data_IF_952863829484
#
_entry.id   IF_952863829484
#
_cell.length_a   1.000
_cell.length_b   1.000
_cell.length_c   1.000
_cell.angle_alpha   90.00
_cell.angle_beta   90.00
_cell.angle_gamma   90.00
#
_symmetry.space_group_name_H-M   'P 1'
#
loop_
_entity.id
_entity.type
_entity.pdbx_description
1 polymer ?
#
# COMPACT_ATOMS: atom_id res chain seq x y z
N UNK A 1 2.31 3.30 -24.03
CA UNK A 1 1.25 3.68 -24.68
C UNK A 1 0.08 2.95 -23.43
N UNK A 2 -0.85 2.34 -23.77
CA UNK A 2 -2.10 2.03 -22.89
C UNK A 2 -1.91 1.02 -21.88
N UNK A 3 -0.59 -0.10 -22.15
CA UNK A 3 0.10 -0.86 -21.59
C UNK A 3 0.83 -0.13 -20.56
N UNK A 4 1.96 0.62 -20.73
CA UNK A 4 2.68 1.31 -20.05
C UNK A 4 1.67 2.60 -18.82
N UNK A 5 0.24 2.41 -18.71
CA UNK A 5 -0.21 2.80 -18.05
C UNK A 5 -0.62 2.27 -16.85
N UNK A 6 -1.01 1.45 -17.60
CA UNK A 6 -1.45 -0.28 -16.46
C UNK A 6 -0.83 -1.04 -16.08
N UNK A 7 0.70 -1.04 -16.39
CA UNK A 7 1.87 -1.48 -15.70
C UNK A 7 2.45 -0.20 -14.84
N UNK A 8 2.14 0.63 -15.10
CA UNK A 8 3.04 1.47 -13.79
C UNK A 8 1.99 1.46 -12.57
N UNK A 9 0.53 1.63 -12.97
CA UNK A 9 0.13 1.77 -11.73
C UNK A 9 0.31 0.00 -10.77
N UNK A 10 -0.09 -1.27 -11.91
CA UNK A 10 0.39 -2.51 -11.06
C UNK A 10 2.00 -2.41 -10.39
N UNK A 11 3.03 -1.72 -11.07
CA UNK A 11 4.03 -1.64 -10.27
C UNK A 11 4.08 -0.96 -9.18
N UNK A 12 3.32 -0.05 -9.07
CA UNK A 12 2.98 0.77 -7.93
C UNK A 12 2.38 0.31 -6.90
N UNK A 13 1.37 -1.37 -7.03
CA UNK A 13 0.69 -1.58 -6.28
C UNK A 13 1.57 -2.79 -5.45
N UNK A 14 2.66 -3.16 -6.65
CA UNK A 14 3.58 -4.10 -6.70
C UNK A 14 4.67 -3.39 -5.60
N UNK A 15 4.93 -2.84 -5.80
CA UNK A 15 6.39 -1.96 -4.85
C UNK A 15 5.40 -1.60 -3.64
N UNK A 16 4.55 -0.98 -3.01
CA UNK A 16 4.03 -0.98 -2.00
C UNK A 16 3.69 -1.94 -0.94
N UNK A 17 3.50 -2.91 -2.24
CA UNK A 17 3.11 -4.38 -1.13
C UNK A 17 4.42 -5.02 -0.74
N UNK A 18 5.38 -4.81 -1.71
CA UNK A 18 6.39 -5.57 -1.00
C UNK A 18 7.19 -4.57 -0.12
N UNK A 19 7.26 -3.34 0.16
CA UNK A 19 7.52 -2.38 0.99
C UNK A 19 6.69 -2.58 2.48
N UNK A 20 6.03 -3.29 2.97
CA UNK A 20 4.94 -3.16 3.86
C UNK A 20 5.55 -4.38 4.62
N UNK A 21 6.01 -5.52 4.77
CA UNK A 21 6.89 -6.13 5.21
C UNK A 21 8.11 -5.47 5.84
N UNK A 22 8.57 -4.06 5.33
CA UNK A 22 9.71 -3.83 5.96
C UNK A 22 9.48 -1.95 6.50
N UNK A 23 8.52 -1.90 6.70
CA UNK A 23 7.65 -0.57 6.79
C UNK A 23 7.47 -0.66 8.93
N UNK A 24 7.75 -1.47 9.37
CA UNK A 24 7.72 -1.61 10.32
C UNK A 24 9.08 -1.04 11.31
N UNK A 25 9.92 -1.53 10.36
CA UNK A 25 11.20 -1.00 10.73
C UNK A 25 12.23 0.06 10.00
N UNK A 26 11.45 0.18 8.78
CA UNK A 26 12.31 1.52 7.87
C UNK A 26 11.38 2.23 7.83
N UNK A 27 9.86 2.52 8.28
CA UNK A 27 9.05 3.49 8.33
C UNK A 27 8.46 3.03 6.55
N UNK A 28 7.59 4.79 6.50
CA UNK A 28 6.97 4.75 5.25
C UNK A 28 8.47 5.60 4.17
N UNK A 29 9.40 5.05 4.24
CA UNK A 29 10.94 5.85 3.15
C UNK A 29 11.12 5.36 1.91
N UNK A 30 11.80 5.99 1.35
CA UNK A 30 12.42 5.56 0.28
C UNK A 30 13.63 3.97 0.28
N UNK A 31 13.70 4.01 1.88
CA UNK A 31 14.44 2.84 2.42
C UNK A 31 13.74 1.22 2.14
N UNK A 32 12.33 1.73 2.84
CA UNK A 32 11.51 0.77 2.60
C UNK A 32 10.95 0.23 1.55
N UNK A 33 11.04 1.04 0.56
CA UNK A 33 10.61 0.50 -1.03
C UNK A 33 11.91 0.02 -1.56
N UNK A 34 13.15 0.81 -1.45
CA UNK A 34 14.05 -0.29 -2.04
C UNK A 34 14.25 -1.64 -1.67
N UNK A 35 14.06 -1.92 -0.29
CA UNK A 35 13.86 -2.60 -0.01
C UNK A 35 13.51 -3.85 -0.12
N UNK A 36 11.75 -3.46 -0.41
CA UNK A 36 10.73 -4.52 -1.01
C UNK A 36 11.33 -4.80 -2.51
N UNK A 37 12.05 -3.77 -3.10
CA UNK A 37 11.76 -4.05 -4.30
C UNK A 37 13.08 -5.09 -4.58
N UNK A 38 14.33 -4.79 -3.64
CA UNK A 38 15.25 -5.69 -4.32
C UNK A 38 14.22 -7.09 -3.93
N UNK A 39 13.72 -7.23 -2.61
CA UNK A 39 12.98 -8.58 -2.31
C UNK A 39 12.10 -9.04 -3.43
N UNK A 40 11.65 -8.44 -4.34
CA UNK A 40 10.81 -9.12 -5.29
C UNK A 40 11.76 -9.06 -6.63
N UNK A 41 13.22 -8.49 -6.90
CA UNK A 41 13.70 -8.75 -7.57
C UNK A 41 13.60 -7.77 -9.13
N UNK A 42 12.66 -6.36 -8.51
CA UNK A 42 12.54 -5.51 -9.41
C UNK A 42 13.57 -4.51 -9.78
N UNK A 43 13.79 -4.71 -11.18
CA UNK A 43 15.52 -3.49 -11.80
C UNK A 43 16.46 -4.06 -11.23
N UNK A 44 16.62 -5.51 -11.04
CA UNK A 44 17.79 -5.91 -10.37
C UNK A 44 19.27 -5.93 -11.30
N UNK A 45 19.26 -5.68 -12.46
CA UNK A 45 20.27 -5.01 -13.40
C UNK A 45 20.56 -3.81 -13.39
N UNK A 46 20.23 -2.63 -12.65
CA UNK A 46 19.50 -1.41 -12.28
C UNK A 46 20.98 -0.99 -11.06
N UNK A 47 21.12 0.17 -11.16
CA UNK A 47 22.30 1.08 -10.40
C UNK A 47 21.00 1.32 -9.35
N UNK A 48 21.65 1.75 -7.71
CA UNK A 48 20.52 1.97 -6.88
C UNK A 48 20.23 3.25 -6.92
N UNK A 49 20.64 4.27 -7.78
CA UNK A 49 20.83 5.53 -8.23
C UNK A 49 19.15 5.22 -8.88
N UNK A 50 19.62 4.88 -9.76
CA UNK A 50 18.54 4.78 -11.09
C UNK A 50 17.30 3.73 -10.52
N UNK A 51 17.02 3.20 -10.11
CA UNK A 51 16.11 2.03 -9.45
C UNK A 51 15.43 3.67 -8.12
N UNK A 52 16.06 4.27 -7.67
CA UNK A 52 15.36 5.24 -6.77
C UNK A 52 14.77 6.72 -7.58
N UNK A 53 15.22 6.71 -8.75
CA UNK A 53 15.07 7.75 -9.63
C UNK A 53 13.56 6.82 -10.20
N UNK A 54 13.14 6.06 -10.51
CA UNK A 54 12.56 5.67 -11.17
C UNK A 54 11.26 5.49 -9.78
N UNK A 55 11.55 5.02 -8.73
CA UNK A 55 10.37 5.09 -7.33
C UNK A 55 10.23 6.65 -7.50
N UNK A 56 10.73 7.57 -7.52
CA UNK A 56 10.67 9.32 -7.40
C UNK A 56 9.77 9.48 -8.53
N UNK A 57 9.43 8.97 -9.78
CA UNK A 57 8.80 9.01 -10.82
C UNK A 57 7.39 8.83 -10.22
N UNK A 58 7.49 7.20 -9.60
CA UNK A 58 6.35 6.85 -9.82
C UNK A 58 5.37 7.57 -8.18
N UNK A 59 6.32 8.05 -7.25
CA UNK A 59 5.56 8.45 -6.18
C UNK A 59 6.25 9.98 -5.83
N UNK A 60 5.76 11.07 -6.34
CA UNK A 60 6.31 11.88 -6.71
C UNK A 60 5.87 13.12 -5.24
N UNK A 61 5.50 12.59 -4.02
CA UNK A 61 4.84 12.84 -2.87
C UNK A 61 5.39 12.32 -1.99
N UNK A 62 6.15 10.56 -2.30
CA UNK A 62 6.76 9.83 -1.43
C UNK A 62 6.13 9.21 -0.26
N UNK A 63 6.19 9.37 0.78
CA UNK A 63 5.49 8.81 1.82
C UNK A 63 3.86 9.02 1.80
N UNK A 64 3.42 10.04 1.15
CA UNK A 64 1.86 10.50 0.85
C UNK A 64 1.37 9.26 0.42
N UNK A 65 2.15 9.21 -1.16
CA UNK A 65 2.02 8.67 -2.77
C UNK A 65 2.30 7.28 -2.17
N UNK A 66 2.64 6.59 -1.08
CA UNK A 66 2.77 5.08 -0.63
C UNK A 66 1.55 4.65 0.12
N UNK A 67 1.43 5.79 1.11
CA UNK A 67 0.30 5.54 2.03
C UNK A 67 -0.99 5.18 1.46
N UNK A 68 -1.29 6.46 0.10
CA UNK A 68 -2.69 6.19 -0.57
C UNK A 68 -2.60 4.79 -1.40
N UNK A 69 -1.61 4.29 -1.89
CA UNK A 69 -1.61 2.78 -2.58
C UNK A 69 -2.00 2.02 -1.79
N UNK A 70 -1.67 2.36 -0.11
CA UNK A 70 -1.71 1.07 0.93
C UNK A 70 -3.57 0.96 0.89
N UNK A 71 -3.41 1.89 1.36
CA UNK A 71 -4.95 2.70 1.35
C UNK A 71 -6.05 1.74 0.40
N UNK A 72 -5.43 1.73 -0.78
CA UNK A 72 -6.45 1.48 -1.59
C UNK A 72 -5.71 -0.51 -1.93
N UNK A 73 -5.14 -0.40 -1.63
CA UNK A 73 -4.25 -1.85 -1.26
C UNK A 73 -5.43 -2.49 0.06
N UNK A 74 -5.84 -1.86 0.83
CA UNK A 74 -6.95 -2.04 1.80
C UNK A 74 -7.95 -2.74 1.36
N UNK A 75 -8.39 -1.86 0.41
CA UNK A 75 -10.56 -1.63 -0.08
C UNK A 75 -10.08 -2.88 -0.96
N UNK A 76 -8.92 -3.53 -1.56
CA UNK A 76 -8.98 -4.10 -2.70
C UNK A 76 -9.28 -5.41 -1.89
N UNK A 77 -8.62 -5.59 -0.97
CA UNK A 77 -8.32 -6.75 0.02
C UNK A 77 -9.78 -7.05 0.71
N UNK A 78 -10.22 -6.14 1.27
CA UNK A 78 -11.90 -6.05 1.78
C UNK A 78 -12.75 -6.56 0.83
N UNK A 79 -13.24 -6.45 -0.48
CA UNK A 79 -13.36 -6.47 -1.73
C UNK A 79 -13.54 -8.02 -1.86
N UNK A 80 -12.40 -8.41 -2.03
CA UNK A 80 -11.53 -9.95 -2.44
C UNK A 80 -11.97 -10.85 -1.35
N UNK A 81 -11.67 -10.36 -0.19
CA UNK A 81 -12.10 -11.48 1.38
C UNK A 81 -13.78 -11.43 1.67
N UNK A 82 -14.67 -10.42 0.97
CA UNK A 82 -15.61 -10.61 1.04
C UNK A 82 -16.46 -11.53 -0.04
N UNK A 83 -15.64 -10.89 -1.22
CA UNK A 83 -16.30 -12.04 -2.31
C UNK A 83 -15.82 -13.51 -2.04
N UNK A 84 -14.45 -13.54 -1.28
CA UNK A 84 -14.46 -15.12 -1.31
C UNK A 84 -15.43 -15.91 0.03
N UNK A 85 -16.23 -15.26 0.55
CA UNK A 85 -17.25 -15.92 1.89
C UNK A 85 -18.25 -16.96 1.19
N UNK A 86 -18.27 -17.80 1.40
CA UNK A 86 -19.15 -18.58 1.05
C UNK A 86 -20.54 -18.53 1.30
N UNK A 87 -21.46 -17.83 2.19
CA UNK A 87 -22.64 -17.41 2.80
C UNK A 87 -22.50 -15.67 2.84
N UNK A 88 -23.05 -15.58 1.82
CA UNK A 88 -23.06 -13.77 2.03
C UNK A 88 -24.50 -13.42 2.65
N UNK A 89 -23.99 -12.44 3.84
CA UNK A 89 -25.40 -11.97 3.96
C UNK A 89 -26.46 -11.24 3.00
N UNK A 90 -27.50 -11.22 3.19
CA UNK A 90 -28.61 -10.88 2.09
C UNK A 90 -29.10 -9.54 3.07
N UNK A 91 -29.04 -9.20 4.08
CA UNK A 91 -29.69 -8.40 4.46
C UNK A 91 -28.52 -7.03 4.34
N UNK A 92 -29.25 -5.95 4.15
CA UNK A 92 -27.59 -4.67 4.47
C UNK A 92 -27.23 -4.67 5.53
N UNK A 93 -27.85 -4.36 6.90
CA UNK A 93 -27.12 -4.19 8.22
C UNK A 93 -25.99 -5.01 8.23
N UNK A 94 -26.36 -6.49 8.15
CA UNK A 94 -25.57 -7.51 8.23
C UNK A 94 -24.13 -7.31 7.48
N UNK A 95 -24.60 -7.16 6.27
CA UNK A 95 -23.43 -6.96 4.87
C UNK A 95 -22.40 -5.86 5.36
N UNK A 96 -23.02 -4.89 5.97
CA UNK A 96 -22.21 -3.84 6.15
C UNK A 96 -21.44 -4.34 7.91
N UNK A 97 -22.11 -4.68 8.63
CA UNK A 97 -21.47 -5.41 9.36
C UNK A 97 -19.94 -6.33 8.99
N UNK A 98 -20.22 -6.95 8.24
CA UNK A 98 -19.50 -8.29 7.67
C UNK A 98 -18.68 -7.14 7.36
N UNK A 99 -18.45 -6.34 6.47
CA UNK A 99 -17.64 -5.25 5.69
C UNK A 99 -16.88 -5.15 6.64
N UNK A 100 -17.17 -4.30 7.67
CA UNK A 100 -16.47 -3.33 9.06
C UNK A 100 -15.56 -4.29 9.63
N UNK A 101 -16.32 -5.68 9.83
CA UNK A 101 -15.25 -7.00 10.73
C UNK A 101 -14.06 -7.14 9.73
N UNK A 102 -14.33 -7.02 8.45
CA UNK A 102 -12.93 -7.88 7.63
C UNK A 102 -12.01 -6.49 7.65
N UNK A 103 -12.65 -5.15 7.68
CA UNK A 103 -11.82 -4.22 7.47
C UNK A 103 -10.85 -4.09 8.73
N UNK A 104 -11.46 -4.75 9.82
CA UNK A 104 -10.61 -4.57 11.37
C UNK A 104 -9.46 -5.53 11.53
N UNK A 105 -10.23 -6.87 10.92
CA UNK A 105 -9.04 -7.89 10.73
C UNK A 105 -7.57 -7.36 9.85
N UNK A 106 -8.12 -6.69 8.89
CA UNK A 106 -6.89 -6.25 8.39
C UNK A 106 -6.43 -5.40 8.61
N UNK A 107 -7.00 -4.29 9.10
CA UNK A 107 -6.29 -2.94 10.16
C UNK A 107 -5.81 -3.20 11.33
N UNK A 108 -6.00 -4.80 11.57
CA UNK A 108 -4.96 -5.24 12.85
C UNK A 108 -3.60 -6.07 12.05
N UNK A 109 -3.97 -6.62 10.84
CA UNK A 109 -2.64 -7.71 9.97
C UNK A 109 -1.88 -6.19 9.58
N UNK A 110 -2.35 -5.47 10.05
CA UNK A 110 -1.12 -3.74 9.23
C UNK A 110 -1.23 -2.75 10.47
N UNK A 111 -1.04 -3.16 11.70
CA UNK A 111 -1.56 -2.57 12.53
C UNK A 111 -0.45 -1.40 12.96
N UNK A 112 1.21 -2.13 12.48
CA UNK A 112 2.43 -1.02 12.90
C UNK A 112 2.50 0.06 11.40
N UNK A 113 1.86 -0.69 10.42
CA UNK A 113 2.19 0.37 9.21
C UNK A 113 0.84 1.19 9.28
N UNK A 114 -0.47 0.81 10.08
CA UNK A 114 -1.22 1.76 9.84
C UNK A 114 -0.90 2.90 11.08
N UNK A 115 -0.09 2.63 12.13
CA UNK A 115 -0.15 3.56 13.20
C UNK A 115 1.29 4.33 12.63
N UNK A 116 2.59 4.26 11.69
CA UNK A 116 3.68 5.01 11.40
C UNK A 116 2.49 6.05 10.02
N UNK A 117 1.58 5.32 9.39
CA UNK A 117 0.84 6.18 8.69
C UNK A 117 0.04 7.37 8.68
N UNK A 118 -0.54 7.16 9.93
CA UNK A 118 -1.19 8.16 11.53
C UNK A 118 0.11 9.49 11.29
N UNK A 119 0.68 8.82 11.97
CA UNK A 119 1.91 9.58 12.91
C UNK A 119 2.67 10.51 11.19
N UNK A 120 2.48 10.24 10.10
CA UNK A 120 3.17 11.01 8.56
C UNK A 120 1.61 11.75 8.40
N UNK A 121 0.65 11.54 8.60
CA UNK A 121 -0.68 11.87 7.59
C UNK A 121 -1.27 12.95 8.95
N UNK A 122 -0.29 13.25 10.22
CA UNK A 122 -1.24 13.99 11.33
C UNK A 122 0.11 14.86 11.23
N UNK A 123 0.74 14.95 10.83
CA UNK A 123 2.43 16.16 10.77
C UNK A 123 1.77 16.86 10.19
N UNK A 124 1.48 18.77 10.54
CA UNK A 124 1.52 19.63 10.44
C UNK A 124 2.18 20.51 8.87
N UNK A 125 3.04 19.68 9.10
CA UNK A 125 4.25 19.83 7.68
C UNK A 125 3.52 19.48 6.36
N UNK A 126 2.38 18.25 6.68
CA UNK A 126 2.07 17.37 5.65
C UNK A 126 0.54 17.74 5.48
N UNK A 127 -0.02 18.57 6.43
CA UNK A 127 -1.19 18.83 6.26
C UNK A 127 -1.37 20.68 5.22
N UNK A 128 0.12 21.35 5.38
CA UNK A 128 0.46 22.01 4.49
C UNK A 128 0.32 21.93 2.74
N UNK A 129 0.36 20.85 2.49
CA UNK A 129 1.01 20.38 1.03
C UNK A 129 -0.12 19.82 0.74
#
# INVERSE_FOLDING_TARGET
>A
MINNIIDNTEIKFELVRAMLPHVPFDGWTWTAIENGAVDIGFEKTQTENKRINIYKNLFHNGAIDFIEVFSEIIDIEVKNNYNDIENKPQRIPEKIKKLILIRFSLCHKYKEAIRSSLSITTLPNNSKK
#
